data_IF_916035177939
#
_entry.id   IF_916035177939
#
_cell.length_a   1.000
_cell.length_b   1.000
_cell.length_c   1.000
_cell.angle_alpha   90.00
_cell.angle_beta   90.00
_cell.angle_gamma   90.00
#
_symmetry.space_group_name_H-M   'P 1'
#
loop_
_entity.id
_entity.type
_entity.pdbx_description
1 polymer ?
#
# COMPACT_ATOMS: atom_id res chain seq x y z
N UNK A 1 -14.60 -62.40 -45.34
CA UNK A 1 -15.97 -62.04 -44.28
C UNK A 1 -15.67 -60.01 -44.15
N UNK A 2 -16.10 -59.43 -44.68
CA UNK A 2 -16.40 -57.84 -44.31
C UNK A 2 -15.32 -57.21 -44.14
N UNK A 3 -14.79 -55.93 -44.91
CA UNK A 3 -15.18 -54.57 -45.42
C UNK A 3 -15.16 -54.04 -44.15
N UNK A 4 -14.34 -52.54 -44.75
CA UNK A 4 -14.30 -51.48 -44.49
C UNK A 4 -14.44 -50.75 -43.12
N UNK A 5 -13.40 -49.91 -42.50
CA UNK A 5 -13.10 -48.80 -43.49
C UNK A 5 -13.96 -47.64 -43.08
N UNK A 6 -12.81 -46.82 -42.32
CA UNK A 6 -13.21 -45.42 -42.31
C UNK A 6 -12.41 -44.12 -41.37
N UNK A 7 -11.63 -43.52 -41.81
CA UNK A 7 -11.20 -42.22 -41.01
C UNK A 7 -11.92 -41.02 -41.27
N UNK A 8 -11.91 -40.05 -40.56
CA UNK A 8 -12.67 -38.82 -40.47
C UNK A 8 -13.92 -38.35 -39.99
N UNK A 9 -14.40 -37.31 -39.27
CA UNK A 9 -13.90 -36.16 -39.47
C UNK A 9 -14.23 -35.63 -37.74
N UNK A 10 -13.58 -34.65 -37.74
CA UNK A 10 -14.25 -33.02 -36.56
C UNK A 10 -15.62 -32.51 -36.48
N UNK A 11 -15.86 -32.77 -35.35
CA UNK A 11 -16.92 -31.72 -35.34
C UNK A 11 -16.52 -31.68 -33.15
N UNK A 12 -16.26 -30.59 -32.75
CA UNK A 12 -17.03 -28.79 -32.97
C UNK A 12 -18.42 -29.49 -32.30
N UNK A 13 -18.37 -29.33 -30.78
CA UNK A 13 -19.35 -28.53 -30.11
C UNK A 13 -18.38 -28.17 -28.81
N UNK A 14 -18.47 -27.29 -28.17
CA UNK A 14 -19.94 -25.88 -28.49
C UNK A 14 -20.20 -25.68 -27.17
N UNK A 15 -19.65 -25.04 -25.81
CA UNK A 15 -19.67 -24.03 -25.20
C UNK A 15 -20.32 -24.47 -23.89
N UNK A 16 -20.13 -24.12 -22.56
CA UNK A 16 -21.17 -23.53 -21.62
C UNK A 16 -20.65 -24.64 -20.04
N UNK A 17 -19.35 -24.32 -19.67
CA UNK A 17 -19.89 -24.19 -18.25
C UNK A 17 -18.39 -23.21 -17.66
N UNK A 18 -18.96 -21.94 -17.53
CA UNK A 18 -18.50 -20.97 -16.78
C UNK A 18 -19.88 -20.83 -15.15
N UNK A 19 -19.52 -21.80 -14.42
CA UNK A 19 -20.53 -21.96 -13.82
C UNK A 19 -19.77 -20.93 -12.69
N UNK A 20 -20.51 -19.50 -12.89
CA UNK A 20 -21.20 -18.75 -11.95
C UNK A 20 -20.83 -19.40 -10.41
N UNK A 21 -19.92 -18.27 -9.82
CA UNK A 21 -19.24 -18.94 -8.05
C UNK A 21 -19.33 -17.07 -8.05
N UNK A 22 -20.10 -16.47 -8.09
CA UNK A 22 -20.23 -15.22 -7.94
C UNK A 22 -21.95 -14.66 -7.00
N UNK A 23 -22.42 -15.79 -6.36
CA UNK A 23 -24.20 -15.88 -6.07
C UNK A 23 -23.60 -15.55 -4.18
N UNK A 24 -22.60 -15.61 -3.71
CA UNK A 24 -22.78 -15.64 -2.37
C UNK A 24 -22.21 -15.25 -1.40
N UNK A 25 -22.04 -13.72 -1.31
CA UNK A 25 -21.54 -12.81 -0.23
C UNK A 25 -22.19 -11.57 -0.56
N UNK A 26 -23.62 -11.54 -0.32
CA UNK A 26 -24.48 -10.48 -0.05
C UNK A 26 -24.75 -10.31 1.52
N UNK A 27 -23.85 -9.06 2.28
CA UNK A 27 -24.10 -8.87 3.27
C UNK A 27 -25.19 -8.38 3.44
N UNK A 28 -26.54 -8.80 4.60
CA UNK A 28 -27.62 -7.83 4.64
C UNK A 28 -27.30 -6.94 5.11
N UNK A 29 -26.84 -6.17 5.44
CA UNK A 29 -27.26 -4.30 6.16
C UNK A 29 -26.58 -3.41 5.81
N UNK A 30 -26.99 -2.47 4.48
CA UNK A 30 -26.59 -1.19 4.55
C UNK A 30 -27.66 -0.33 4.72
N UNK A 31 -28.02 -0.36 5.74
CA UNK A 31 -28.44 0.89 6.45
C UNK A 31 -28.24 2.08 6.22
N UNK A 32 -27.87 3.15 5.10
CA UNK A 32 -27.22 4.38 5.41
C UNK A 32 -27.67 5.19 6.72
N UNK A 33 -26.60 5.01 8.02
CA UNK A 33 -26.73 6.04 8.95
C UNK A 33 -25.22 5.79 9.74
N UNK A 34 -24.59 6.33 9.28
CA UNK A 34 -23.25 7.22 10.11
C UNK A 34 -21.98 7.26 9.51
N UNK A 35 -21.83 8.54 8.62
CA UNK A 35 -21.10 9.20 8.21
C UNK A 35 -20.59 9.61 9.83
N UNK A 36 -19.76 9.18 10.66
CA UNK A 36 -19.07 9.17 11.52
C UNK A 36 -17.97 10.26 11.10
N UNK A 37 -17.76 11.46 10.80
CA UNK A 37 -16.97 11.96 10.18
C UNK A 37 -15.86 11.90 11.50
N UNK A 38 -14.99 11.96 11.61
CA UNK A 38 -13.68 11.37 12.65
C UNK A 38 -13.13 13.02 11.89
N UNK A 39 -13.74 13.98 11.74
CA UNK A 39 -12.90 14.95 12.92
C UNK A 39 -12.15 14.83 13.73
N UNK A 40 -11.48 13.80 13.76
CA UNK A 40 -10.19 14.17 14.48
C UNK A 40 -9.79 15.31 14.67
N UNK A 41 -10.20 15.92 15.78
CA UNK A 41 -9.61 17.52 16.00
C UNK A 41 -8.32 17.88 15.48
N UNK A 42 -8.07 18.61 14.55
CA UNK A 42 -7.03 19.31 14.19
C UNK A 42 -6.48 19.98 14.82
N UNK A 43 -5.39 18.78 15.30
CA UNK A 43 -4.25 19.09 16.06
C UNK A 43 -3.05 18.66 14.90
N UNK A 44 -2.74 19.88 14.38
CA UNK A 44 -1.64 20.27 13.61
C UNK A 44 -1.04 18.95 13.56
N UNK A 45 -0.83 17.67 12.95
CA UNK A 45 0.29 16.66 12.73
C UNK A 45 2.01 16.96 12.81
N UNK A 46 2.16 17.83 12.74
CA UNK A 46 2.67 18.50 12.58
C UNK A 46 3.78 18.56 14.04
N UNK A 47 3.39 19.36 14.98
CA UNK A 47 3.13 19.41 16.29
C UNK A 47 3.44 18.32 16.97
N UNK A 48 2.61 16.86 16.50
CA UNK A 48 2.33 15.91 17.17
C UNK A 48 3.39 14.94 17.80
N UNK A 49 3.48 14.82 18.77
CA UNK A 49 4.90 13.93 19.62
C UNK A 49 5.09 12.69 18.59
N UNK A 50 4.15 12.16 17.55
CA UNK A 50 3.94 11.11 16.19
C UNK A 50 4.93 11.33 15.76
N UNK A 51 4.86 12.86 15.06
CA UNK A 51 5.96 12.95 14.09
C UNK A 51 7.77 12.51 14.22
N UNK A 52 8.00 13.58 16.13
CA UNK A 52 9.42 13.15 16.06
C UNK A 52 9.52 11.46 16.89
N UNK A 53 8.36 10.78 17.05
CA UNK A 53 8.64 9.41 17.47
C UNK A 53 9.35 8.86 15.85
N UNK A 54 8.21 8.88 15.01
CA UNK A 54 8.34 8.26 13.08
C UNK A 54 10.01 8.47 12.66
N UNK A 55 10.40 9.76 13.29
CA UNK A 55 11.52 10.33 12.50
C UNK A 55 13.16 9.87 12.41
N UNK A 56 12.39 10.12 14.24
CA UNK A 56 14.21 9.82 14.95
C UNK A 56 14.03 8.46 15.65
N UNK A 57 15.59 7.75 16.59
CA UNK A 57 16.53 6.96 16.34
C UNK A 57 15.64 6.06 17.36
N UNK A 58 14.46 6.27 17.72
CA UNK A 58 14.09 5.46 19.09
C UNK A 58 12.95 3.99 18.48
N UNK A 59 12.93 4.15 17.41
CA UNK A 59 12.02 3.07 16.56
C UNK A 59 10.61 2.53 17.14
N UNK A 60 10.04 1.54 17.13
CA UNK A 60 8.64 1.32 17.93
C UNK A 60 8.50 1.14 19.58
N UNK A 61 9.47 1.35 20.24
CA UNK A 61 9.80 1.21 21.55
C UNK A 61 9.39 3.15 21.68
N UNK A 62 9.82 3.90 21.23
CA UNK A 62 10.05 5.44 21.31
C UNK A 62 7.80 5.62 21.00
N UNK A 63 7.89 4.86 20.15
CA UNK A 63 6.29 5.03 19.85
C UNK A 63 5.42 4.79 20.65
N UNK A 64 5.68 3.13 21.45
CA UNK A 64 4.85 3.11 22.19
C UNK A 64 4.80 3.71 23.47
N UNK A 65 6.38 4.41 23.85
CA UNK A 65 6.60 5.30 24.89
C UNK A 65 5.33 6.29 25.01
N UNK A 66 5.41 7.13 23.70
CA UNK A 66 4.65 8.65 23.19
C UNK A 66 2.95 8.49 23.15
N UNK A 67 2.55 6.63 22.55
CA UNK A 67 1.06 6.64 22.75
C UNK A 67 0.81 5.01 22.67
N UNK A 68 -0.47 4.65 23.71
CA UNK A 68 -0.69 3.75 24.15
C UNK A 68 -1.65 3.00 22.54
N UNK A 69 -1.39 3.07 21.20
CA UNK A 69 -2.48 2.65 20.52
C UNK A 69 -1.21 2.73 19.12
N UNK A 70 -0.78 1.67 18.15
CA UNK A 70 0.20 1.77 17.05
C UNK A 70 -0.94 1.43 16.14
N UNK A 71 -1.02 1.97 14.82
CA UNK A 71 -1.99 1.88 13.90
C UNK A 71 -1.11 1.30 12.57
N UNK A 72 -1.28 -0.19 12.19
CA UNK A 72 -0.17 -0.60 10.74
C UNK A 72 -1.39 -0.18 9.51
N UNK A 73 -0.02 -0.08 8.65
CA UNK A 73 -1.09 -0.07 6.93
C UNK A 73 -1.81 -0.89 6.71
N UNK A 74 -2.79 -1.00 5.52
CA UNK A 74 -3.70 -1.77 5.08
C UNK A 74 -3.33 -2.80 4.09
N UNK A 75 -3.90 -3.13 3.32
CA UNK A 75 -4.04 -4.21 2.04
C UNK A 75 -3.45 -3.46 1.11
N UNK A 76 -1.94 -3.68 0.65
CA UNK A 76 -1.07 -3.39 -0.23
C UNK A 76 -1.54 -3.25 -1.53
N UNK A 77 -2.30 -4.76 -1.64
CA UNK A 77 -2.77 -4.98 -3.30
C UNK A 77 -3.93 -4.00 -3.39
N UNK A 78 -5.00 -4.11 -2.37
CA UNK A 78 -6.11 -3.58 -2.42
C UNK A 78 -6.23 -2.09 -3.47
N UNK A 79 -5.41 -1.88 -2.13
CA UNK A 79 -4.68 -0.03 -2.40
C UNK A 79 -4.08 0.32 -4.04
N UNK A 80 -3.62 -0.63 -4.58
CA UNK A 80 -3.17 -0.59 -6.04
C UNK A 80 -3.99 -0.48 -6.81
N UNK A 81 -4.82 -1.84 -6.81
CA UNK A 81 -5.67 -1.85 -7.73
C UNK A 81 -6.64 -0.92 -7.70
N UNK A 82 -7.27 -0.06 -6.82
CA UNK A 82 -8.07 1.12 -6.32
C UNK A 82 -7.24 2.02 -7.07
N UNK A 83 -5.88 2.34 -7.48
CA UNK A 83 -5.27 3.44 -7.83
C UNK A 83 -5.34 3.15 -9.84
N UNK A 84 -5.52 1.93 -9.87
CA UNK A 84 -5.39 1.45 -11.56
C UNK A 84 -4.42 0.75 -11.68
N UNK A 85 -3.73 0.02 -10.70
CA UNK A 85 -2.40 -0.26 -10.90
C UNK A 85 -3.11 -2.13 -10.96
N UNK A 86 -2.91 -2.42 -12.48
CA UNK A 86 -2.76 -4.08 -12.70
C UNK A 86 -2.27 -4.70 -12.01
N UNK A 87 -2.35 -5.47 -10.93
CA UNK A 87 -2.26 -6.46 -10.12
C UNK A 87 -1.99 -8.03 -11.11
N UNK A 88 -0.89 -8.44 -11.62
CA UNK A 88 -0.88 -10.00 -12.40
C UNK A 88 -0.78 -11.05 -11.32
N UNK A 89 -1.19 -11.88 -11.67
CA UNK A 89 -1.29 -13.88 -10.86
C UNK A 89 0.63 -13.93 -11.31
N UNK A 90 1.24 -13.59 -10.83
CA UNK A 90 2.48 -13.52 -10.98
C UNK A 90 3.11 -14.23 -9.47
N UNK A 91 3.70 -14.87 -8.74
CA UNK A 91 4.35 -15.09 -7.59
C UNK A 91 5.14 -14.21 -7.24
N UNK A 92 5.54 -13.24 -8.03
CA UNK A 92 6.65 -12.05 -7.49
C UNK A 92 5.93 -10.57 -7.92
N UNK A 93 4.21 -10.45 -8.30
CA UNK A 93 3.71 -9.33 -8.32
C UNK A 93 3.93 -7.81 -7.09
N UNK A 94 3.74 -8.48 -6.33
CA UNK A 94 4.50 -7.25 -5.37
C UNK A 94 5.66 -6.97 -5.31
N UNK A 95 7.27 -8.07 -5.64
CA UNK A 95 8.52 -7.36 -5.93
C UNK A 95 8.55 -6.89 -7.11
N UNK A 96 7.92 -7.05 -8.05
CA UNK A 96 7.64 -6.53 -9.07
C UNK A 96 7.67 -5.31 -9.46
N UNK A 97 7.12 -4.91 -8.76
CA UNK A 97 6.51 -3.29 -8.75
C UNK A 97 7.79 -2.78 -7.97
N UNK A 98 8.57 -3.01 -7.32
CA UNK A 98 10.14 -2.35 -7.24
C UNK A 98 10.59 -2.15 -8.31
N UNK A 99 10.74 -2.77 -9.67
CA UNK A 99 11.15 -2.49 -10.57
C UNK A 99 10.84 -1.47 -11.78
N UNK A 100 9.42 -2.22 -11.64
CA UNK A 100 8.23 -1.58 -12.75
C UNK A 100 7.39 0.00 -12.42
N UNK A 101 6.89 0.02 -11.07
CA UNK A 101 6.33 0.98 -10.64
C UNK A 101 6.57 0.99 -9.31
N UNK A 102 7.78 1.79 -9.20
CA UNK A 102 8.13 2.41 -7.80
C UNK A 102 7.66 3.65 -7.12
N UNK A 103 6.92 4.64 -8.30
CA UNK A 103 5.81 5.48 -7.50
C UNK A 103 4.64 5.10 -7.06
N UNK A 104 4.16 4.05 -7.80
CA UNK A 104 3.06 3.84 -7.39
C UNK A 104 3.33 3.01 -5.84
N UNK A 105 3.83 2.45 -4.93
CA UNK A 105 4.64 1.92 -4.38
C UNK A 105 4.59 2.70 -3.06
N UNK A 106 5.50 3.59 -3.81
CA UNK A 106 5.58 4.66 -2.37
C UNK A 106 4.57 5.86 -2.17
N UNK A 107 3.50 6.09 -3.91
CA UNK A 107 2.43 6.56 -3.51
C UNK A 107 1.12 6.16 -2.28
N UNK A 108 1.24 4.88 -2.64
CA UNK A 108 0.54 4.01 -1.47
C UNK A 108 0.72 3.68 -0.11
N UNK A 109 2.35 3.71 0.09
CA UNK A 109 2.66 4.01 1.33
C UNK A 109 2.59 5.68 2.15
N UNK A 110 2.79 6.58 1.01
CA UNK A 110 2.29 7.69 1.56
C UNK A 110 0.69 7.84 1.96
N UNK A 111 0.03 7.34 1.36
CA UNK A 111 -1.64 7.13 1.75
C UNK A 111 -1.75 6.54 2.91
N UNK A 112 -1.45 5.56 3.57
CA UNK A 112 -1.19 4.87 4.47
C UNK A 112 -1.01 5.51 5.65
N UNK A 113 0.42 6.34 5.67
CA UNK A 113 0.29 7.57 6.72
C UNK A 113 -0.37 9.02 6.56
N UNK A 114 -1.26 9.37 5.45
CA UNK A 114 -2.40 10.60 5.33
C UNK A 114 -3.27 9.82 6.29
N UNK A 115 -3.66 8.71 6.44
CA UNK A 115 -4.74 7.81 6.46
C UNK A 115 -4.38 7.85 8.36
N UNK A 116 -2.78 7.88 8.66
CA UNK A 116 -3.00 8.05 10.31
C UNK A 116 -2.03 6.44 10.68
N UNK A 117 -1.81 5.65 9.59
CA UNK A 117 -0.69 4.97 9.68
C UNK A 117 0.11 5.08 10.48
N UNK A 118 0.86 4.47 11.56
CA UNK A 118 2.54 4.68 12.10
C UNK A 118 3.34 4.08 11.71
N UNK A 119 2.78 2.61 10.85
CA UNK A 119 4.06 1.23 10.94
C UNK A 119 3.23 1.11 8.85
N UNK A 120 4.25 0.52 8.68
CA UNK A 120 3.88 0.33 7.24
C UNK A 120 5.12 -0.91 6.69
N UNK A 121 4.02 -2.17 5.94
CA UNK A 121 4.65 -3.22 5.89
C UNK A 121 5.58 -3.04 4.21
N UNK A 122 6.70 -3.30 4.01
CA UNK A 122 7.18 -3.26 2.59
C UNK A 122 6.76 -4.04 1.60
N UNK A 123 6.82 -3.73 0.53
CA UNK A 123 6.39 -4.88 -0.79
C UNK A 123 7.31 -5.54 -0.95
N UNK A 124 7.66 -6.35 0.25
CA UNK A 124 8.40 -7.66 0.17
C UNK A 124 8.34 -9.02 0.69
N UNK A 125 6.71 -9.01 0.70
CA UNK A 125 6.31 -10.18 1.05
C UNK A 125 6.59 -11.66 0.31
N UNK A 126 6.32 -11.45 -0.89
CA UNK A 126 6.68 -12.19 -1.83
C UNK A 126 8.41 -12.39 -2.59
N UNK A 127 8.99 -11.36 -2.25
CA UNK A 127 10.55 -11.31 -2.01
C UNK A 127 11.35 -12.24 -1.67
N UNK A 128 11.89 -13.22 -1.96
CA UNK A 128 12.90 -14.23 -1.72
C UNK A 128 13.73 -14.72 -2.59
N UNK A 129 15.73 -15.00 -2.16
CA UNK A 129 16.37 -14.96 -3.25
C UNK A 129 15.97 -16.19 -4.04
N UNK A 130 15.21 -17.45 -3.50
CA UNK A 130 14.75 -18.43 -3.95
C UNK A 130 13.68 -18.34 -5.10
N UNK A 131 12.63 -17.44 -4.55
CA UNK A 131 11.60 -16.33 -5.43
C UNK A 131 12.35 -16.04 -6.84
N UNK A 132 13.10 -14.67 -6.63
CA UNK A 132 13.84 -14.02 -7.59
C UNK A 132 14.94 -15.23 -8.46
N UNK A 133 14.89 -16.42 -7.91
CA UNK A 133 16.11 -17.00 -8.89
C UNK A 133 15.00 -17.75 -9.81
N UNK A 134 13.92 -18.47 -9.50
CA UNK A 134 12.82 -19.21 -10.30
C UNK A 134 12.18 -17.53 -11.31
N UNK A 135 12.45 -16.80 -11.05
CA UNK A 135 11.93 -16.16 -12.05
C UNK A 135 13.28 -15.08 -12.83
N UNK A 136 14.47 -15.68 -12.96
CA UNK A 136 15.68 -15.18 -14.09
C UNK A 136 16.37 -14.31 -13.19
N UNK A 137 15.85 -13.48 -11.43
CA UNK A 137 17.10 -12.92 -11.47
C UNK A 137 17.91 -13.09 -10.41
N UNK A 138 18.88 -12.42 -10.75
CA UNK A 138 20.49 -13.43 -10.04
C UNK A 138 20.44 -12.89 -8.84
N UNK A 139 21.55 -13.20 -8.01
CA UNK A 139 21.25 -13.47 -6.57
C UNK A 139 21.80 -11.96 -6.17
N UNK A 140 22.65 -11.22 -6.87
CA UNK A 140 23.07 -9.98 -6.74
C UNK A 140 21.65 -8.58 -6.49
N UNK A 141 21.18 -9.04 -7.89
CA UNK A 141 19.96 -8.13 -7.93
C UNK A 141 19.23 -8.19 -6.68
N UNK A 142 18.73 -9.50 -6.82
CA UNK A 142 17.62 -10.19 -5.53
C UNK A 142 18.30 -9.20 -4.42
N UNK A 143 18.92 -9.59 -4.34
CA UNK A 143 19.43 -9.09 -2.76
C UNK A 143 19.33 -7.33 -2.85
N UNK A 144 19.62 -6.64 -3.96
CA UNK A 144 19.47 -4.88 -4.26
C UNK A 144 17.70 -4.82 -4.19
N UNK A 145 16.88 -5.48 -4.68
CA UNK A 145 15.47 -5.54 -4.28
C UNK A 145 14.94 -5.67 -3.18
N UNK A 146 15.42 -6.67 -2.43
CA UNK A 146 15.38 -6.88 -1.13
C UNK A 146 15.30 -5.47 -0.28
N UNK A 147 16.42 -4.77 -0.47
CA UNK A 147 17.04 -3.35 0.26
C UNK A 147 16.14 -2.39 -0.30
N UNK A 148 16.14 -2.65 -1.91
CA UNK A 148 14.93 -1.48 -2.07
C UNK A 148 13.59 -1.45 -1.53
N UNK A 149 13.14 -2.38 -1.81
CA UNK A 149 11.82 -2.64 -0.97
C UNK A 149 12.08 -1.82 0.85
N UNK A 150 12.72 -1.67 1.62
CA UNK A 150 12.85 -0.89 2.54
C UNK A 150 12.73 0.02 2.35
N UNK A 151 13.95 0.68 1.64
CA UNK A 151 13.97 2.31 0.90
C UNK A 151 12.97 3.15 0.74
N UNK A 152 12.21 2.35 0.02
CA UNK A 152 11.45 2.69 -0.66
C UNK A 152 10.23 3.23 -0.33
N UNK A 153 10.05 2.13 1.39
CA UNK A 153 9.08 2.29 2.54
C UNK A 153 9.38 3.31 3.60
N UNK A 154 10.93 3.86 3.56
CA UNK A 154 11.52 4.56 4.68
C UNK A 154 11.30 5.90 3.68
N UNK A 155 12.01 6.10 2.73
CA UNK A 155 11.84 7.25 1.76
C UNK A 155 10.25 7.69 1.78
N UNK A 156 9.60 6.93 1.59
CA UNK A 156 7.41 7.57 1.71
C UNK A 156 7.26 8.25 2.96
N UNK A 157 7.70 7.42 4.03
CA UNK A 157 7.74 7.89 5.14
C UNK A 157 8.52 8.81 5.73
N UNK A 158 9.94 9.09 5.46
CA UNK A 158 10.30 10.25 5.27
C UNK A 158 9.85 11.70 4.86
N UNK A 159 9.67 11.59 3.56
CA UNK A 159 9.05 12.52 2.72
C UNK A 159 7.42 13.02 2.91
N UNK A 160 6.46 12.04 4.03
CA UNK A 160 5.70 12.29 4.39
C UNK A 160 6.14 13.29 5.55
N UNK A 161 6.34 13.02 6.15
CA UNK A 161 6.60 13.69 7.73
C UNK A 161 7.43 15.13 8.05
N UNK A 162 8.76 14.80 6.61
CA UNK A 162 9.40 16.07 6.34
C UNK A 162 8.44 16.96 6.06
N UNK A 163 7.03 16.83 4.70
CA UNK A 163 6.45 18.07 4.49
C UNK A 163 5.59 18.54 5.46
N UNK A 164 5.01 17.36 6.59
CA UNK A 164 4.19 17.97 7.89
C UNK A 164 4.59 19.06 8.38
N UNK A 165 6.17 18.80 8.78
CA UNK A 165 6.94 19.42 9.47
C UNK A 165 7.03 20.99 8.99
N UNK A 166 7.04 20.70 7.70
CA UNK A 166 7.43 21.79 6.65
C UNK A 166 6.06 22.88 6.96
N UNK A 167 5.13 22.27 6.40
CA UNK A 167 3.58 23.03 6.53
C UNK A 167 3.05 23.56 7.93
N UNK A 168 3.66 23.07 9.00
CA UNK A 168 3.60 23.62 10.60
C UNK A 168 4.25 24.97 10.95
N UNK A 169 5.04 24.85 10.06
CA UNK A 169 6.27 26.07 10.03
C UNK A 169 5.41 27.30 9.61
N UNK A 170 4.74 27.37 8.61
CA UNK A 170 4.23 27.99 7.73
C UNK A 170 2.74 28.83 8.50
N UNK A 171 1.93 28.17 9.46
CA UNK A 171 1.07 28.27 10.17
C UNK A 171 1.35 29.59 11.88
N UNK A 172 2.83 29.54 11.59
CA UNK A 172 3.10 30.07 13.06
C UNK A 172 3.44 31.52 12.95
N UNK A 173 3.76 32.13 11.67
CA UNK A 173 3.59 33.37 10.93
C UNK A 173 2.56 34.39 10.75
N UNK A 174 1.59 34.20 11.47
CA UNK A 174 0.22 34.99 11.19
C UNK A 174 -0.31 35.49 12.21
N UNK A 175 0.39 35.94 13.00
CA UNK A 175 -0.23 36.50 14.20
C UNK A 175 1.18 37.88 15.01
N UNK A 176 1.40 38.36 14.79
CA UNK A 176 1.74 39.71 14.74
C UNK A 176 1.83 41.02 14.14
N UNK A 177 0.99 42.31 14.97
CA UNK A 177 0.73 43.25 14.00
C UNK A 177 -0.76 43.68 13.64
N UNK A 178 -1.17 44.79 13.96
CA UNK A 178 -0.48 45.50 15.07
C UNK A 178 -1.63 46.83 15.44
N UNK A 179 -2.19 46.52 16.99
CA UNK A 179 -3.51 47.39 17.40
C UNK A 179 -2.66 48.42 17.95
N UNK A 180 -2.66 49.55 17.18
CA UNK A 180 -1.95 51.00 17.40
C UNK A 180 -3.12 51.79 17.25
N UNK A 181 -4.02 52.14 18.30
CA UNK A 181 -4.54 53.07 18.45
C UNK A 181 -3.86 54.54 18.32
N UNK A 182 -4.27 55.27 17.77
CA UNK A 182 -4.49 57.12 17.63
C UNK A 182 -5.08 57.39 16.24
#
# INVERSE_FOLDING_TARGET
VGSSGQRRERARDGASARADARAHLRCPHRSAHSAHRLAAAGRSLALHPRSEAMSGPGGLASLLASQPVVILDGGLGTELERRGVTINDSDLWSAGLLISQPGALAAVHRAFYAAGADVAATATYQASLEGFARAGVGTGDARALLVRGVELCDGARNAFWDAHRAGAVEEEEEEEGDDAEV
#
